data_IF_248143232094
#
_entry.id   IF_248143232094
#
_cell.length_a   1.000
_cell.length_b   1.000
_cell.length_c   1.000
_cell.angle_alpha   90.00
_cell.angle_beta   90.00
_cell.angle_gamma   90.00
#
_symmetry.space_group_name_H-M   'P 1'
#
loop_
_entity.id
_entity.type
_entity.pdbx_description
1 polymer ?
#
# COMPACT_ATOMS: atom_id res chain seq x y z
N UNK A 1 -20.87 -9.17 -4.02
CA UNK A 1 -19.68 -9.33 -3.61
C UNK A 1 -19.45 -8.78 -2.26
N UNK A 2 -19.81 -7.46 -2.09
CA UNK A 2 -19.91 -6.63 -1.11
C UNK A 2 -20.15 -7.39 0.19
N UNK A 3 -21.23 -7.64 0.82
CA UNK A 3 -22.05 -8.46 2.02
C UNK A 3 -20.80 -9.66 1.78
N UNK A 4 -20.31 -10.49 1.48
CA UNK A 4 -19.56 -11.56 1.21
C UNK A 4 -18.22 -11.17 2.30
N UNK A 5 -17.61 -10.12 1.47
CA UNK A 5 -16.25 -9.49 1.57
C UNK A 5 -16.40 -8.66 3.17
N UNK A 6 -17.32 -7.94 3.00
CA UNK A 6 -17.59 -7.54 4.61
C UNK A 6 -17.84 -8.44 5.66
N UNK A 7 -18.47 -9.76 5.57
CA UNK A 7 -18.44 -10.60 6.21
C UNK A 7 -17.38 -11.43 6.35
N UNK A 8 -16.64 -11.46 5.35
CA UNK A 8 -14.96 -12.28 6.27
C UNK A 8 -14.47 -11.36 7.09
N UNK A 9 -14.21 -9.96 6.79
CA UNK A 9 -13.59 -8.69 7.80
C UNK A 9 -13.95 -8.87 9.11
N UNK A 10 -15.55 -8.97 8.90
CA UNK A 10 -16.17 -8.78 10.49
C UNK A 10 -16.03 -10.34 11.08
N UNK A 11 -15.62 -11.07 10.43
CA UNK A 11 -15.46 -12.40 10.88
C UNK A 11 -13.75 -12.87 11.51
N UNK A 12 -12.89 -12.04 10.62
CA UNK A 12 -11.17 -11.57 11.42
C UNK A 12 -11.20 -10.81 12.19
N UNK A 13 -11.98 -9.45 12.66
CA UNK A 13 -12.07 -8.65 13.51
C UNK A 13 -12.78 -9.53 15.04
N UNK A 14 -13.64 -9.91 14.79
CA UNK A 14 -13.96 -11.41 15.57
C UNK A 14 -13.40 -12.24 16.07
N UNK A 15 -12.50 -12.73 15.49
CA UNK A 15 -11.36 -12.97 15.69
C UNK A 15 -10.72 -12.87 16.56
N UNK A 16 -10.67 -11.41 16.68
CA UNK A 16 -9.10 -10.75 17.34
C UNK A 16 -8.10 -10.07 16.24
N UNK A 17 -8.11 -9.88 15.30
CA UNK A 17 -7.22 -9.29 14.19
C UNK A 17 -7.03 -7.98 14.41
N UNK A 18 -5.79 -8.06 14.87
CA UNK A 18 -5.40 -6.18 14.88
C UNK A 18 -5.15 -5.27 13.95
N UNK A 19 -4.68 -6.05 12.83
CA UNK A 19 -4.47 -5.32 11.90
C UNK A 19 -4.91 -6.02 10.08
N UNK A 20 -5.89 -5.28 9.43
CA UNK A 20 -5.83 -6.04 8.05
C UNK A 20 -5.43 -5.06 7.52
N UNK A 21 -5.34 -5.57 5.97
CA UNK A 21 -5.33 -4.98 4.60
C UNK A 21 -6.33 -5.57 3.56
N UNK A 22 -6.82 -4.56 3.19
CA UNK A 22 -7.68 -4.73 2.16
C UNK A 22 -7.09 -4.39 0.78
N UNK A 23 -6.32 -5.52 -0.18
CA UNK A 23 -5.92 -4.93 -1.47
C UNK A 23 -6.81 -4.88 -2.49
N UNK A 24 -6.76 -3.82 -3.11
CA UNK A 24 -7.63 -3.01 -3.86
C UNK A 24 -6.93 -2.64 -5.70
N UNK A 25 -6.86 -3.49 -6.52
CA UNK A 25 -5.99 -3.18 -7.46
C UNK A 25 -6.80 -2.35 -8.66
N UNK A 26 -7.94 -3.15 -8.45
CA UNK A 26 -8.71 -2.29 -9.66
C UNK A 26 -8.87 -0.52 -9.57
N UNK A 27 -9.37 -0.32 -8.13
CA UNK A 27 -9.40 1.64 -7.94
C UNK A 27 -8.15 1.70 -8.84
N UNK A 28 -6.93 1.13 -8.20
CA UNK A 28 -4.79 2.03 -8.57
C UNK A 28 -5.14 1.95 -10.47
N UNK A 29 -5.50 0.58 -11.03
CA UNK A 29 -5.35 0.18 -12.08
C UNK A 29 -6.09 1.38 -12.76
N UNK A 30 -7.39 1.73 -12.93
CA UNK A 30 -8.31 2.13 -13.37
C UNK A 30 -8.58 3.94 -12.89
N UNK A 31 -8.09 4.34 -11.90
CA UNK A 31 -8.50 6.11 -11.72
C UNK A 31 -8.37 6.87 -12.66
N UNK A 32 -7.39 6.77 -13.34
CA UNK A 32 -7.06 7.59 -14.60
C UNK A 32 -8.43 7.40 -15.28
N UNK A 33 -9.38 6.29 -15.47
CA UNK A 33 -10.51 7.03 -16.59
C UNK A 33 -11.88 6.34 -16.00
N UNK A 34 -11.77 5.88 -14.96
CA UNK A 34 -13.19 5.95 -13.68
C UNK A 34 -13.23 6.78 -12.64
N UNK A 35 -14.66 6.82 -12.43
CA UNK A 35 -15.03 7.50 -11.21
C UNK A 35 -14.70 7.45 -9.89
N UNK A 36 -13.51 7.70 -9.37
CA UNK A 36 -12.95 7.82 -8.34
C UNK A 36 -13.71 7.85 -6.89
N UNK A 37 -14.27 8.18 -6.66
CA UNK A 37 -15.64 9.20 -5.76
C UNK A 37 -16.55 7.41 -5.35
N UNK A 38 -17.36 6.98 -6.65
CA UNK A 38 -17.56 5.84 -6.97
C UNK A 38 -16.98 4.61 -6.08
N UNK A 39 -15.41 4.65 -6.79
CA UNK A 39 -14.67 3.88 -6.15
C UNK A 39 -14.40 4.23 -4.37
N UNK A 40 -14.55 4.74 -4.03
CA UNK A 40 -14.01 5.08 -2.36
C UNK A 40 -15.87 4.94 -1.73
N UNK A 41 -17.04 5.09 -2.19
CA UNK A 41 -18.06 5.10 -1.84
C UNK A 41 -18.50 3.44 -1.65
N UNK A 42 -18.08 2.37 -2.95
CA UNK A 42 -17.84 0.91 -2.91
C UNK A 42 -16.82 0.26 -1.70
N UNK A 43 -15.67 0.81 -1.33
CA UNK A 43 -14.65 0.69 -0.45
C UNK A 43 -15.35 0.72 0.74
N UNK A 44 -16.08 1.75 1.34
CA UNK A 44 -16.40 2.26 2.24
C UNK A 44 -17.88 1.91 2.73
N UNK A 45 -18.69 1.69 1.93
CA UNK A 45 -19.47 0.08 2.01
C UNK A 45 -18.89 -1.26 2.24
N UNK A 46 -17.70 -1.27 1.34
CA UNK A 46 -17.40 -2.61 2.24
C UNK A 46 -17.03 -2.85 3.49
N UNK A 47 -15.93 -1.85 3.95
CA UNK A 47 -15.85 -1.87 5.33
C UNK A 47 -16.41 -1.21 6.32
N UNK A 48 -17.86 -1.16 6.09
CA UNK A 48 -18.67 -0.54 7.19
C UNK A 48 -18.62 -0.87 8.18
N UNK A 49 -18.92 -0.81 9.74
CA UNK A 49 -19.19 -1.64 10.92
C UNK A 49 -17.66 -2.09 10.83
N UNK A 50 -16.27 -2.27 10.32
CA UNK A 50 -15.37 -2.50 10.97
C UNK A 50 -14.25 -1.55 11.05
N UNK A 51 -14.24 -0.37 10.54
CA UNK A 51 -13.65 0.75 10.42
C UNK A 51 -13.63 1.26 12.15
N UNK A 52 -12.17 1.82 12.61
CA UNK A 52 -12.31 1.75 13.76
C UNK A 52 -12.23 0.68 15.03
N UNK A 53 -12.25 -0.48 14.68
CA UNK A 53 -12.57 -2.15 15.44
C UNK A 53 -11.35 -2.33 15.20
N UNK A 54 -10.21 -2.23 14.46
CA UNK A 54 -9.25 -2.97 13.99
C UNK A 54 -7.91 -1.82 13.53
N UNK A 55 -6.63 -2.03 13.15
CA UNK A 55 -6.08 -0.76 12.08
C UNK A 55 -5.89 -1.64 10.88
N UNK A 56 -6.97 -0.98 9.61
CA UNK A 56 -7.29 -1.10 8.36
C UNK A 56 -6.76 -0.11 7.75
N UNK A 57 -5.66 -0.82 6.61
CA UNK A 57 -5.02 -0.40 5.88
C UNK A 57 -5.47 -0.98 3.95
N UNK A 58 -5.19 -0.23 2.98
CA UNK A 58 -5.68 -0.48 1.58
C UNK A 58 -4.35 -0.27 1.12
N UNK A 59 -3.84 -1.63 0.20
CA UNK A 59 -3.03 -1.42 -0.96
C UNK A 59 -3.02 -0.93 -1.80
N UNK A 60 -2.39 0.28 -2.52
CA UNK A 60 -3.46 0.92 -3.92
C UNK A 60 -2.13 0.09 -5.10
N UNK A 61 -2.41 -0.98 -5.35
CA UNK A 61 -1.79 -2.26 -6.52
C UNK A 61 -2.11 -1.86 -7.52
N UNK A 62 -0.99 -1.62 -8.70
CA UNK A 62 -0.56 -1.51 -10.07
C UNK A 62 -0.78 -2.59 -10.59
N UNK A 63 -0.93 -4.15 -9.75
CA UNK A 63 -0.50 -5.14 -10.95
C UNK A 63 0.62 -5.83 -10.30
N UNK A 64 0.68 -7.14 -10.33
CA UNK A 64 1.84 -8.02 -9.96
C UNK A 64 1.99 -9.11 -10.56
N UNK A 65 0.76 -9.45 -11.63
CA UNK A 65 0.82 -10.73 -12.55
C UNK A 65 2.92 -10.79 -13.43
N UNK A 66 3.16 -11.66 -13.50
CA UNK A 66 4.22 -11.99 -13.78
C UNK A 66 5.59 -11.04 -13.26
N UNK A 67 5.27 -9.78 -12.43
CA UNK A 67 5.92 -9.34 -11.74
C UNK A 67 6.16 -7.89 -13.14
N UNK A 68 4.66 -7.34 -13.23
CA UNK A 68 4.34 -6.59 -14.42
C UNK A 68 3.02 -5.69 -13.63
N UNK A 69 3.27 -4.68 -14.05
CA UNK A 69 1.85 -3.74 -13.41
C UNK A 69 1.25 -3.57 -14.80
N UNK A 70 -0.11 -3.15 -14.53
CA UNK A 70 -1.56 -3.02 -15.62
C UNK A 70 -1.73 -1.24 -15.16
N UNK A 71 -1.63 -0.75 -16.52
CA UNK A 71 -2.37 0.42 -17.11
C UNK A 71 -1.16 1.57 -16.44
N UNK A 72 -1.21 3.22 -16.79
CA UNK A 72 -0.48 3.96 -15.90
C UNK A 72 -0.37 3.98 -14.44
N UNK A 73 1.07 3.72 -13.93
CA UNK A 73 1.29 3.59 -12.98
C UNK A 73 1.54 4.76 -11.97
N UNK A 74 0.47 5.81 -11.35
CA UNK A 74 0.45 7.23 -11.34
C UNK A 74 -0.97 7.10 -10.06
N UNK A 75 -0.44 7.95 -9.03
CA UNK A 75 -1.47 7.69 -7.87
C UNK A 75 -2.37 9.64 -8.52
N UNK A 76 -1.78 10.46 -8.40
CA UNK A 76 -2.10 11.84 -8.83
C UNK A 76 -4.05 11.42 -8.84
N UNK A 77 -4.47 10.38 -10.10
CA UNK A 77 -5.86 10.49 -10.46
C UNK A 77 -6.80 10.59 -9.43
N UNK A 78 -5.82 9.60 -8.29
CA UNK A 78 -7.18 9.33 -7.16
C UNK A 78 -6.97 10.29 -6.16
N UNK A 79 -6.25 11.10 -6.27
CA UNK A 79 -6.08 12.19 -5.14
C UNK A 79 -7.06 13.41 -5.41
N UNK A 80 -7.47 14.56 -4.52
CA UNK A 80 -7.71 14.36 -3.30
C UNK A 80 -8.92 13.01 -2.89
N UNK A 81 -9.64 12.26 -3.93
CA UNK A 81 -10.81 11.72 -3.04
C UNK A 81 -10.69 10.46 -2.28
N UNK A 82 -9.54 9.75 -2.60
CA UNK A 82 -9.24 8.45 -2.07
C UNK A 82 -8.37 8.81 -0.15
N UNK A 83 -8.09 10.25 0.27
CA UNK A 83 -8.69 10.46 1.49
C UNK A 83 -9.63 10.47 2.21
N UNK A 84 -10.65 10.24 1.61
CA UNK A 84 -11.83 9.54 2.00
C UNK A 84 -12.30 8.76 2.39
N UNK A 85 -10.97 7.63 2.04
CA UNK A 85 -11.49 5.82 2.16
C UNK A 85 -11.22 5.87 3.48
N UNK A 86 -12.29 4.80 4.57
CA UNK A 86 -12.32 4.34 5.27
C UNK A 86 -11.71 3.68 5.67
N UNK A 87 -10.59 4.10 6.05
CA UNK A 87 -8.92 3.40 6.49
C UNK A 87 -8.20 3.95 7.68
N UNK A 88 -6.97 3.21 7.92
CA UNK A 88 -6.51 4.17 8.85
C UNK A 88 -4.96 4.52 7.82
N UNK A 89 -4.87 3.38 7.06
CA UNK A 89 -3.14 4.09 6.55
C UNK A 89 -3.84 3.26 4.98
N UNK A 90 -2.97 3.87 4.26
CA UNK A 90 -2.71 3.77 2.46
C UNK A 90 -1.51 3.52 2.14
N UNK A 91 -1.07 1.95 1.74
CA UNK A 91 0.17 0.94 1.19
C UNK A 91 0.15 1.96 -0.18
N UNK A 92 1.63 2.57 -0.70
CA UNK A 92 1.64 2.52 -1.86
C UNK A 92 2.83 2.03 -2.51
N UNK A 93 2.81 1.61 -3.40
CA UNK A 93 4.32 1.11 -4.83
C UNK A 93 5.04 2.59 -4.96
N UNK A 94 6.31 2.46 -4.31
CA UNK A 94 7.02 3.36 -4.70
C UNK A 94 8.25 3.03 -5.48
N UNK A 95 9.18 1.98 -4.99
CA UNK A 95 10.23 0.95 -5.06
C UNK A 95 10.40 1.06 -6.77
N UNK A 96 9.30 0.07 -7.17
CA UNK A 96 9.50 0.06 -8.42
C UNK A 96 8.77 0.89 -9.72
N UNK A 97 8.37 2.47 -8.93
CA UNK A 97 8.08 3.32 -9.99
C UNK A 97 9.32 4.51 -9.19
N UNK A 98 10.58 4.03 -9.33
CA UNK A 98 11.84 4.92 -9.07
C UNK A 98 11.47 6.21 -8.01
N UNK A 99 10.42 5.75 -6.70
CA UNK A 99 9.96 6.95 -5.87
C UNK A 99 9.44 8.22 -6.62
N UNK A 100 9.08 8.16 -8.39
CA UNK A 100 7.95 9.16 -8.67
C UNK A 100 6.58 9.42 -7.71
N UNK A 101 6.14 10.83 -8.08
CA UNK A 101 5.28 11.30 -7.13
C UNK A 101 5.21 10.93 -5.59
N UNK A 102 6.32 11.55 -5.07
CA UNK A 102 7.04 10.82 -3.13
C UNK A 102 6.18 12.56 -2.56
N UNK A 103 5.36 13.53 -2.71
CA UNK A 103 4.35 14.32 -2.76
C UNK A 103 2.97 13.43 -2.36
N UNK A 104 3.07 12.58 -3.04
CA UNK A 104 1.63 11.75 -2.29
C UNK A 104 1.76 11.71 -0.90
N UNK A 105 3.19 11.16 -0.16
CA UNK A 105 3.34 10.59 0.84
C UNK A 105 3.14 11.30 1.59
N UNK A 106 3.74 13.11 1.42
CA UNK A 106 2.88 14.33 2.02
C UNK A 106 1.37 14.74 2.46
N UNK A 107 0.95 14.36 1.26
CA UNK A 107 -0.85 14.84 0.64
C UNK A 107 -1.37 13.43 1.87
N UNK A 108 -1.16 12.19 1.88
CA UNK A 108 -1.72 10.87 2.38
C UNK A 108 -1.16 11.40 3.86
N UNK A 109 -0.23 11.98 4.31
CA UNK A 109 0.55 11.86 5.84
C UNK A 109 -0.72 12.86 6.90
N UNK A 110 -1.05 13.64 5.72
CA UNK A 110 -1.97 14.97 6.84
C UNK A 110 -2.96 14.30 7.08
N UNK A 111 -3.53 13.28 6.83
CA UNK A 111 -4.99 13.04 7.25
C UNK A 111 -5.04 11.32 8.04
N UNK A 112 -3.63 10.59 7.23
CA UNK A 112 -3.35 9.11 7.48
C UNK A 112 -2.25 8.57 7.25
N UNK A 113 -1.74 7.42 7.66
CA UNK A 113 -0.79 6.70 7.99
C UNK A 113 -0.43 6.55 6.28
N UNK A 114 0.99 6.31 6.18
CA UNK A 114 1.27 5.91 5.15
C UNK A 114 2.09 4.74 5.19
N UNK A 115 1.64 3.55 4.28
CA UNK A 115 2.99 2.39 4.46
C UNK A 115 3.99 2.64 2.77
N UNK A 116 5.02 2.52 2.76
CA UNK A 116 5.73 2.92 1.95
C UNK A 116 6.21 1.58 1.43
N UNK A 117 6.21 1.72 0.34
CA UNK A 117 6.83 0.35 -0.29
C UNK A 117 8.18 0.62 -1.16
N UNK A 118 9.21 0.33 -0.37
CA UNK A 118 10.46 -0.02 -0.50
C UNK A 118 11.50 -0.86 -0.91
N UNK A 119 10.98 -1.85 -1.15
CA UNK A 119 11.23 -2.76 -1.70
C UNK A 119 10.65 -3.12 -3.27
N UNK A 120 11.66 -3.39 -4.35
CA UNK A 120 11.16 -3.65 -5.70
C UNK A 120 10.74 -5.13 -5.71
N UNK A 121 9.83 -5.33 -5.41
CA UNK A 121 8.83 -6.45 -6.11
C UNK A 121 8.99 -7.57 -7.47
N UNK A 122 9.55 -6.50 -8.44
CA UNK A 122 9.17 -6.76 -9.75
C UNK A 122 10.68 -6.53 -10.05
N UNK A 123 11.50 -6.72 -9.42
CA UNK A 123 12.91 -6.78 -9.68
C UNK A 123 13.90 -8.08 -9.17
N UNK A 124 14.81 -8.18 -9.79
CA UNK A 124 15.68 -9.14 -9.55
C UNK A 124 17.13 -8.61 -9.13
N UNK A 125 16.98 -7.65 -8.52
CA UNK A 125 17.91 -6.62 -7.94
C UNK A 125 17.41 -6.89 -6.29
N UNK A 126 18.52 -7.67 -5.72
CA UNK A 126 18.09 -7.55 -3.81
C UNK A 126 18.60 -6.40 -3.57
N UNK A 127 18.43 -5.09 -2.79
CA UNK A 127 18.29 -4.31 -2.33
C UNK A 127 19.07 -4.66 -1.18
N UNK A 128 20.39 -4.18 -0.79
CA UNK A 128 20.91 -4.25 0.17
C UNK A 128 20.79 -2.99 1.69
N UNK A 129 20.79 -2.92 2.60
CA UNK A 129 20.44 -1.99 4.00
C UNK A 129 20.62 -0.86 3.61
N UNK A 130 21.99 -0.66 3.16
CA UNK A 130 22.36 0.87 2.62
C UNK A 130 21.30 1.44 1.40
N UNK A 131 20.77 0.69 0.25
CA UNK A 131 19.35 1.11 -0.23
C UNK A 131 18.51 1.36 0.45
N UNK A 132 17.87 0.23 1.21
CA UNK A 132 17.06 0.43 1.87
C UNK A 132 16.99 1.79 2.89
N UNK A 133 18.06 2.17 3.57
CA UNK A 133 18.26 3.50 4.69
C UNK A 133 18.27 4.72 3.86
N UNK A 134 18.54 4.89 2.63
CA UNK A 134 18.47 5.67 2.03
C UNK A 134 17.09 6.25 1.27
N UNK A 135 16.08 5.05 0.51
CA UNK A 135 15.06 5.00 0.61
C UNK A 135 13.78 5.61 1.66
N UNK A 136 13.86 5.09 2.94
CA UNK A 136 13.84 5.76 4.15
C UNK A 136 14.21 7.18 4.42
N UNK A 137 15.49 7.58 4.03
CA UNK A 137 15.54 9.02 4.53
C UNK A 137 14.92 9.71 3.28
N UNK A 138 14.76 9.28 2.40
CA UNK A 138 14.24 10.06 1.69
C UNK A 138 12.65 10.19 1.51
N UNK A 139 11.79 9.04 2.09
CA UNK A 139 10.45 9.25 2.56
C UNK A 139 10.40 10.27 3.68
N UNK A 140 11.45 10.52 4.59
CA UNK A 140 11.25 11.08 5.65
C UNK A 140 10.93 12.48 5.69
N UNK A 141 11.60 12.83 4.28
CA UNK A 141 11.54 14.59 3.98
C UNK A 141 9.93 14.90 3.89
N UNK A 142 9.13 13.85 3.24
CA UNK A 142 8.04 14.10 2.98
C UNK A 142 6.30 13.65 4.02
N UNK A 143 7.30 12.84 5.20
CA UNK A 143 5.75 12.73 6.57
C UNK A 143 7.08 12.94 7.28
N UNK A 144 6.44 12.74 8.83
CA UNK A 144 6.89 12.25 9.94
C UNK A 144 7.28 10.98 10.41
N UNK A 145 8.00 10.31 11.15
CA UNK A 145 8.02 8.74 11.18
C UNK A 145 6.95 8.10 12.09
N UNK A 146 6.39 8.60 12.47
CA UNK A 146 5.27 8.39 13.31
C UNK A 146 4.25 8.12 12.24
N UNK A 147 4.24 8.70 11.07
CA UNK A 147 3.17 8.67 9.91
C UNK A 147 3.30 7.74 9.16
N UNK A 148 4.55 6.75 9.18
CA UNK A 148 5.20 6.29 8.03
C UNK A 148 5.70 4.54 8.71
N UNK A 149 5.15 3.75 7.43
CA UNK A 149 5.36 2.36 7.77
C UNK A 149 6.08 2.04 7.00
N UNK A 150 6.76 0.73 6.49
CA UNK A 150 7.42 0.24 5.34
C UNK A 150 7.27 -0.78 4.77
N UNK A 151 7.35 -1.22 3.63
CA UNK A 151 6.82 -2.30 3.17
C UNK A 151 7.38 -2.81 1.99
N UNK A 152 7.77 -3.95 1.27
CA UNK A 152 7.79 -4.02 0.01
C UNK A 152 6.35 -3.49 -0.73
N UNK A 153 6.78 -3.20 -2.15
CA UNK A 153 5.69 -2.46 -3.31
C UNK A 153 4.54 -3.41 -3.02
N UNK A 154 4.56 -4.82 -3.26
CA UNK A 154 3.68 -5.52 -3.67
C UNK A 154 3.84 -6.91 -2.61
N UNK A 155 2.74 -7.88 -2.96
CA UNK A 155 2.99 -9.05 -2.49
C UNK A 155 4.72 -9.99 -3.43
N UNK A 156 5.37 -10.86 -2.57
CA UNK A 156 6.78 -11.34 -2.90
C UNK A 156 6.59 -12.85 -3.42
N UNK A 157 5.22 -12.84 -4.28
CA UNK A 157 4.59 -14.51 -4.22
C UNK A 157 5.02 -14.86 -6.27
N UNK A 158 5.80 -13.87 -6.68
CA UNK A 158 6.58 -13.86 -8.26
C UNK A 158 8.07 -14.19 -8.12
N UNK A 159 8.24 -13.35 -6.40
CA UNK A 159 9.68 -13.43 -6.24
C UNK A 159 10.21 -14.61 -5.77
N UNK A 160 11.49 -15.32 -6.30
CA UNK A 160 12.11 -16.98 -5.48
C UNK A 160 12.24 -16.80 -4.17
N UNK A 161 11.54 -17.94 -3.43
CA UNK A 161 11.55 -17.59 -1.89
C UNK A 161 12.84 -17.31 -1.45
N UNK A 162 14.18 -17.64 -1.74
CA UNK A 162 15.46 -17.41 -1.14
C UNK A 162 15.61 -16.13 -1.21
N UNK A 163 15.19 -15.40 -2.25
CA UNK A 163 15.51 -13.95 -2.75
C UNK A 163 14.07 -13.30 -2.05
N UNK A 164 13.51 -13.13 -1.68
CA UNK A 164 12.21 -12.95 -0.99
C UNK A 164 12.97 -12.82 0.36
N UNK A 165 13.13 -13.80 1.08
CA UNK A 165 13.60 -13.99 2.27
C UNK A 165 14.36 -12.75 2.65
N UNK A 166 15.86 -13.03 1.56
CA UNK A 166 16.78 -11.86 1.94
C UNK A 166 16.27 -10.28 1.63
N UNK A 167 15.67 -10.00 0.72
CA UNK A 167 14.94 -8.36 0.31
C UNK A 167 14.24 -8.13 1.67
N UNK A 168 13.53 -9.41 2.51
CA UNK A 168 12.93 -8.86 3.83
C UNK A 168 13.92 -8.34 4.86
N UNK A 169 14.94 -9.64 4.77
CA UNK A 169 16.45 -9.45 5.90
C UNK A 169 16.56 -7.82 5.80
N UNK A 170 17.40 -7.56 4.47
CA UNK A 170 17.66 -6.62 4.06
C UNK A 170 17.09 -5.35 4.69
N UNK A 171 15.29 -5.06 4.44
CA UNK A 171 14.56 -3.76 4.93
C UNK A 171 14.65 -3.75 6.29
N UNK A 172 14.45 -5.33 6.69
CA UNK A 172 14.41 -4.84 8.23
C UNK A 172 15.87 -4.38 9.15
N UNK A 173 17.08 -4.71 8.42
CA UNK A 173 17.98 -3.88 8.67
C UNK A 173 18.01 -2.46 8.25
N UNK A 174 17.94 -2.03 7.43
CA UNK A 174 17.74 -0.88 6.84
C UNK A 174 17.12 0.42 6.99
N UNK A 175 15.87 -0.12 7.56
CA UNK A 175 14.83 0.56 8.65
C UNK A 175 15.70 0.68 10.07
N UNK A 176 16.03 0.51 10.43
CA UNK A 176 16.53 0.28 11.78
C UNK A 176 17.57 1.30 12.07
#
# INVERSE_FOLDING_TARGET
LLPIVRKEIESLVAAGCKEITVDEPSMSCYAYKEDTKRFVDIFNRTVEGVSGKTHLSTHLCFGNFKARAVGPRQYAPMFPDFLDMNVDEIHLEMASREFSELEMIEEIARVKDVAVGIVDVKSYYIETPEDIARRVRLCLKYAPPERLSFAPDCGLSQTARWAAKLKLQNMVKGVK
#
